data_IF_588817040357
#
_entry.id   IF_588817040357
#
_cell.length_a   1.000
_cell.length_b   1.000
_cell.length_c   1.000
_cell.angle_alpha   90.00
_cell.angle_beta   90.00
_cell.angle_gamma   90.00
#
_symmetry.space_group_name_H-M   'P 1'
#
loop_
_entity.id
_entity.type
_entity.pdbx_description
1 polymer ?
#
# COMPACT_ATOMS: atom_id res chain seq x y z
N UNK A 1 -10.33 20.58 -16.91
CA UNK A 1 -9.50 21.32 -16.21
C UNK A 1 -8.11 20.97 -15.81
N UNK A 2 -7.27 21.71 -16.18
CA UNK A 2 -5.82 20.99 -16.00
C UNK A 2 -5.45 21.88 -14.59
N UNK A 3 -5.26 20.62 -13.35
CA UNK A 3 -4.69 21.56 -12.53
C UNK A 3 -3.27 22.04 -12.64
N UNK A 4 -2.99 23.52 -12.25
CA UNK A 4 -1.59 23.79 -12.42
C UNK A 4 -1.27 24.28 -11.16
N UNK A 5 -1.63 23.88 -10.24
CA UNK A 5 -1.12 23.94 -8.71
C UNK A 5 -1.43 23.11 -7.42
N UNK A 6 -0.59 22.31 -6.67
CA UNK A 6 -0.94 22.03 -5.32
C UNK A 6 -1.90 22.59 -4.74
N UNK A 7 -2.08 23.62 -4.68
CA UNK A 7 -2.56 24.64 -4.06
C UNK A 7 -4.28 24.11 -4.58
N UNK A 8 -4.23 24.67 -6.10
CA UNK A 8 -5.43 24.05 -6.81
C UNK A 8 -6.43 22.55 -6.25
N UNK A 9 -5.29 21.90 -6.09
CA UNK A 9 -5.14 20.41 -6.30
C UNK A 9 -6.07 20.10 -4.55
N UNK A 10 -5.02 21.15 -4.15
CA UNK A 10 -5.61 21.08 -2.12
C UNK A 10 -7.12 21.28 -1.81
N UNK A 11 -7.65 22.57 -2.47
CA UNK A 11 -8.90 23.05 -2.61
C UNK A 11 -9.68 22.29 -3.36
N UNK A 12 -9.85 21.40 -4.49
CA UNK A 12 -11.00 20.45 -4.73
C UNK A 12 -10.74 19.10 -3.89
N UNK A 13 -9.84 18.81 -3.56
CA UNK A 13 -9.97 17.89 -2.88
C UNK A 13 -10.82 17.79 -0.80
N UNK A 14 -10.63 19.45 -0.61
CA UNK A 14 -10.58 19.99 0.38
C UNK A 14 -12.62 20.11 0.25
N UNK A 15 -13.03 20.15 -0.86
CA UNK A 15 -14.44 20.60 -1.09
C UNK A 15 -14.79 19.37 -0.94
N UNK A 16 -14.11 18.50 -1.90
CA UNK A 16 -14.75 16.67 -1.61
C UNK A 16 -14.90 16.33 -0.47
N UNK A 17 -14.15 16.77 0.30
CA UNK A 17 -14.39 16.33 1.42
C UNK A 17 -14.95 16.54 2.43
N UNK A 18 -15.48 17.94 2.65
CA UNK A 18 -16.29 18.45 3.19
C UNK A 18 -17.88 17.95 2.38
N UNK A 19 -18.24 17.52 1.50
CA UNK A 19 -18.97 17.05 0.60
C UNK A 19 -19.61 15.75 1.18
N UNK A 20 -18.20 15.31 1.61
CA UNK A 20 -18.94 13.58 2.38
C UNK A 20 -18.98 13.98 3.66
N UNK A 21 -18.47 14.70 4.42
CA UNK A 21 -18.74 15.20 5.59
C UNK A 21 -20.44 15.38 6.17
N UNK A 22 -21.10 16.38 4.94
CA UNK A 22 -22.72 16.55 5.59
C UNK A 22 -23.20 15.22 4.97
N UNK A 23 -22.74 13.77 4.42
CA UNK A 23 -23.81 13.01 3.95
C UNK A 23 -23.87 11.63 5.10
N UNK A 24 -22.58 11.95 5.93
CA UNK A 24 -22.90 10.92 7.22
C UNK A 24 -23.59 11.77 8.91
N UNK A 25 -23.99 13.37 8.93
CA UNK A 25 -23.81 13.46 10.28
C UNK A 25 -25.38 12.75 10.50
N UNK A 26 -26.21 11.81 10.09
CA UNK A 26 -27.68 11.50 10.17
C UNK A 26 -26.99 9.60 10.52
N UNK A 27 -26.34 9.37 10.51
CA UNK A 27 -25.90 8.14 11.03
C UNK A 27 -25.32 7.47 11.92
N UNK A 28 -24.69 8.59 13.07
CA UNK A 28 -23.38 8.37 13.76
C UNK A 28 -24.23 7.69 15.20
N UNK A 29 -23.77 6.89 15.62
CA UNK A 29 -23.99 6.47 16.86
C UNK A 29 -23.56 7.26 17.93
N UNK A 30 -24.01 7.89 19.07
CA UNK A 30 -23.17 8.49 19.96
C UNK A 30 -22.06 7.77 20.78
N UNK A 31 -21.11 8.96 20.47
CA UNK A 31 -19.30 8.40 21.19
C UNK A 31 -19.82 8.66 22.50
N UNK A 32 -19.22 7.58 23.21
CA UNK A 32 -19.44 7.39 24.57
C UNK A 32 -18.00 7.64 24.94
N UNK A 33 -17.72 8.80 25.68
CA UNK A 33 -15.96 9.50 26.20
C UNK A 33 -15.26 8.40 26.25
N UNK A 34 -14.61 8.30 25.39
CA UNK A 34 -12.82 7.76 25.84
C UNK A 34 -11.52 8.64 26.14
N UNK A 35 -11.45 8.39 27.41
CA UNK A 35 -10.50 9.27 27.91
C UNK A 35 -9.02 9.81 27.04
N UNK A 36 -8.78 11.14 27.12
CA UNK A 36 -7.36 11.74 26.81
C UNK A 36 -6.41 10.73 27.02
N UNK A 37 -5.72 10.72 26.34
CA UNK A 37 -3.82 10.25 26.13
C UNK A 37 -3.45 11.15 26.18
N UNK A 38 -2.40 11.55 27.79
CA UNK A 38 -1.98 12.78 27.32
C UNK A 38 -0.81 12.53 26.77
N UNK A 39 0.07 13.44 26.07
CA UNK A 39 1.38 13.37 25.36
C UNK A 39 2.57 12.68 26.06
N UNK A 40 2.75 11.34 25.95
CA UNK A 40 3.76 10.61 26.81
C UNK A 40 5.47 11.19 26.36
N UNK A 41 6.31 11.86 27.40
CA UNK A 41 8.02 11.72 27.26
C UNK A 41 8.66 11.13 26.31
N UNK A 42 9.83 11.37 25.65
CA UNK A 42 10.42 10.50 24.72
C UNK A 42 11.13 9.15 25.87
N UNK A 43 10.95 8.94 27.11
CA UNK A 43 11.38 8.20 27.53
C UNK A 43 10.47 7.23 27.92
N UNK A 44 8.70 7.72 27.85
CA UNK A 44 7.89 7.03 28.21
C UNK A 44 7.55 5.80 27.00
N UNK A 45 7.69 6.87 25.69
CA UNK A 45 7.63 6.01 24.36
C UNK A 45 8.72 4.84 23.79
N UNK A 46 10.18 5.15 24.61
CA UNK A 46 10.72 3.78 24.65
C UNK A 46 10.51 2.75 25.43
N UNK A 47 10.20 2.79 26.52
CA UNK A 47 9.48 2.18 27.77
C UNK A 47 8.33 1.07 27.13
N UNK A 48 7.95 2.11 26.61
CA UNK A 48 6.40 1.26 25.53
C UNK A 48 6.47 0.48 24.29
N UNK A 49 8.09 0.85 23.88
CA UNK A 49 8.47 0.38 22.29
C UNK A 49 8.96 -1.11 23.10
N UNK A 50 9.78 -1.23 24.20
CA UNK A 50 10.79 -2.73 24.38
C UNK A 50 9.43 -3.41 25.25
N UNK A 51 8.29 -2.99 25.85
CA UNK A 51 6.95 -3.69 26.62
C UNK A 51 6.30 -4.21 25.21
N UNK A 52 6.10 -3.70 23.95
CA UNK A 52 5.96 -4.00 23.07
C UNK A 52 6.35 -5.60 22.41
N UNK A 53 7.78 -5.06 21.75
CA UNK A 53 8.77 -6.05 21.79
C UNK A 53 8.74 -7.60 22.50
N UNK A 54 8.86 -7.23 23.66
CA UNK A 54 8.50 -8.24 24.41
C UNK A 54 7.40 -9.03 24.62
N UNK A 55 6.09 -8.82 24.73
CA UNK A 55 4.89 -8.90 24.46
C UNK A 55 4.72 -9.40 23.05
N UNK A 56 5.69 -9.19 22.00
CA UNK A 56 5.17 -9.76 20.38
C UNK A 56 6.01 -10.93 20.49
N UNK A 57 7.49 -10.83 21.11
CA UNK A 57 7.93 -12.00 21.67
C UNK A 57 7.50 -13.28 22.25
N UNK A 58 6.27 -12.82 23.60
CA UNK A 58 6.08 -13.80 24.38
C UNK A 58 4.48 -14.42 23.49
N UNK A 59 3.98 -13.60 22.59
CA UNK A 59 2.63 -13.75 21.87
C UNK A 59 3.32 -15.19 20.50
N UNK A 60 4.51 -15.04 20.43
CA UNK A 60 5.03 -16.12 19.58
C UNK A 60 5.41 -17.19 20.01
N UNK A 61 5.83 -17.06 21.33
CA UNK A 61 6.08 -18.10 22.10
C UNK A 61 4.64 -19.21 22.82
N UNK A 62 3.81 -18.11 23.04
CA UNK A 62 2.85 -18.96 23.18
C UNK A 62 1.74 -19.47 22.06
N UNK A 63 2.10 -19.31 20.85
CA UNK A 63 1.43 -19.40 19.39
C UNK A 63 1.94 -20.81 19.04
N UNK A 64 3.16 -21.16 19.38
CA UNK A 64 3.69 -21.82 19.24
C UNK A 64 3.44 -23.42 20.25
N UNK A 65 3.02 -23.05 21.32
CA UNK A 65 2.30 -24.17 22.02
C UNK A 65 0.84 -24.53 22.11
N UNK A 66 0.11 -23.73 21.17
CA UNK A 66 -1.04 -23.51 21.08
C UNK A 66 -1.88 -24.62 20.38
N UNK A 67 -1.12 -25.40 19.11
CA UNK A 67 -1.45 -26.11 18.19
C UNK A 67 -2.10 -27.44 18.81
N UNK A 68 -3.64 -27.57 19.00
CA UNK A 68 -4.50 -27.92 18.99
C UNK A 68 -4.81 -28.73 17.49
N UNK A 69 -5.24 -30.27 17.20
CA UNK A 69 -5.60 -30.54 15.84
C UNK A 69 -7.47 -30.77 16.07
N UNK A 70 -8.01 -29.95 15.33
CA UNK A 70 -9.57 -30.24 15.17
C UNK A 70 -9.99 -28.96 14.24
N UNK A 71 -10.08 -28.92 12.69
CA UNK A 71 -11.01 -29.04 11.80
C UNK A 71 -10.03 -29.08 10.30
N UNK A 72 -10.59 -29.99 9.36
CA UNK A 72 -10.45 -30.21 8.20
C UNK A 72 -9.07 -29.91 8.01
N UNK A 73 -8.36 -30.95 7.72
CA UNK A 73 -7.08 -31.06 7.75
C UNK A 73 -5.85 -30.35 6.83
N UNK A 74 -6.71 -30.07 5.16
CA UNK A 74 -6.13 -29.40 4.17
C UNK A 74 -5.92 -28.40 4.49
N UNK A 75 -7.11 -27.23 4.83
CA UNK A 75 -6.42 -26.30 5.15
C UNK A 75 -5.88 -25.74 6.04
N UNK A 76 -5.96 -26.67 7.36
CA UNK A 76 -4.48 -26.24 8.51
C UNK A 76 -3.38 -26.52 7.97
N UNK A 77 -2.61 -27.21 7.12
CA UNK A 77 -1.54 -27.21 6.62
C UNK A 77 -1.23 -26.53 5.39
N UNK A 78 -1.86 -26.05 4.74
CA UNK A 78 -1.83 -24.40 4.17
C UNK A 78 -2.04 -23.36 4.91
N UNK A 79 -2.76 -23.46 6.32
CA UNK A 79 -2.46 -22.50 6.78
C UNK A 79 -1.16 -22.55 8.05
N UNK A 80 -0.71 -23.41 8.00
CA UNK A 80 0.64 -23.65 8.68
C UNK A 80 1.71 -23.28 8.15
N UNK A 81 1.55 -23.38 6.49
CA UNK A 81 2.70 -22.43 5.88
C UNK A 81 3.16 -21.37 5.43
N UNK A 82 1.73 -20.79 6.08
CA UNK A 82 1.92 -19.05 5.87
C UNK A 82 2.51 -18.41 7.30
N UNK A 83 3.71 -17.18 6.81
CA UNK A 83 4.10 -16.47 7.61
C UNK A 83 2.53 -15.72 8.92
N UNK A 84 2.75 -15.62 10.05
CA UNK A 84 2.00 -14.92 10.87
C UNK A 84 0.94 -13.90 10.77
N UNK A 85 1.43 -12.64 10.04
CA UNK A 85 0.92 -11.81 9.58
C UNK A 85 -0.11 -12.28 8.56
N UNK A 86 0.21 -13.15 7.98
CA UNK A 86 -0.71 -13.55 6.14
C UNK A 86 -1.84 -14.53 7.33
N UNK A 87 -1.68 -14.94 8.69
CA UNK A 87 -2.89 -15.74 9.25
C UNK A 87 -4.29 -14.88 9.76
N UNK A 88 -4.05 -13.85 9.67
CA UNK A 88 -4.65 -12.94 10.19
C UNK A 88 -6.28 -12.91 9.30
N UNK A 89 -6.83 -13.20 9.81
CA UNK A 89 -8.51 -12.74 8.94
C UNK A 89 -8.17 -11.31 8.12
N UNK A 90 -8.98 -11.71 6.53
CA UNK A 90 -8.78 -11.31 5.28
C UNK A 90 -9.59 -9.88 5.85
N UNK A 91 -9.72 -8.81 5.46
CA UNK A 91 -10.31 -7.54 5.08
C UNK A 91 -11.31 -7.18 3.93
N UNK A 92 -12.40 -7.80 4.42
CA UNK A 92 -13.41 -7.34 3.21
C UNK A 92 -13.42 -8.30 2.21
N UNK A 93 -13.65 -7.83 0.60
CA UNK A 93 -14.48 -9.05 0.28
C UNK A 93 -14.05 -8.06 -1.21
N UNK A 94 -13.72 -8.41 -2.20
CA UNK A 94 -13.08 -7.71 -3.73
C UNK A 94 -13.74 -8.87 -4.75
N UNK A 95 -14.38 -8.35 -5.03
CA UNK A 95 -14.22 -9.44 -6.68
C UNK A 95 -13.89 -8.74 -8.20
N UNK A 96 -13.31 -9.22 -8.82
CA UNK A 96 -13.01 -8.80 -10.45
C UNK A 96 -14.57 -9.43 -10.95
N UNK A 97 -14.70 -8.15 -11.84
CA UNK A 97 -15.93 -7.87 -12.84
C UNK A 97 -15.23 -7.98 -14.28
N UNK A 98 -15.42 -8.75 -14.66
CA UNK A 98 -14.38 -9.58 -16.15
C UNK A 98 -14.92 -9.04 -17.43
N UNK A 99 -16.67 -8.67 -16.82
CA UNK A 99 -17.23 -7.82 -17.64
C UNK A 99 -17.23 -6.59 -18.30
N UNK A 100 -16.36 -6.04 -17.24
CA UNK A 100 -16.39 -4.41 -17.03
C UNK A 100 -15.30 -3.86 -18.49
N UNK A 101 -15.62 -2.95 -19.53
CA UNK A 101 -14.83 -2.63 -20.53
C UNK A 101 -14.84 -1.23 -19.75
N UNK A 102 -13.17 -0.31 -19.75
CA UNK A 102 -13.20 1.08 -20.38
C UNK A 102 -13.92 1.88 -21.18
N UNK A 103 -14.23 2.76 -20.95
CA UNK A 103 -14.98 3.53 -21.70
C UNK A 103 -14.01 4.92 -22.33
N UNK A 104 -14.31 5.78 -23.65
CA UNK A 104 -13.56 6.64 -24.16
C UNK A 104 -13.29 7.76 -23.27
N UNK A 105 -14.14 8.00 -21.99
CA UNK A 105 -14.01 9.05 -20.70
C UNK A 105 -12.75 8.27 -20.25
N UNK A 106 -12.54 7.35 -20.14
CA UNK A 106 -11.74 6.50 -19.09
C UNK A 106 -10.99 4.89 -19.90
N UNK A 107 -10.25 5.10 -20.65
CA UNK A 107 -9.42 4.09 -21.67
C UNK A 107 -8.54 3.35 -20.70
N UNK A 108 -8.62 3.16 -19.54
CA UNK A 108 -7.27 2.77 -18.96
C UNK A 108 -7.86 1.94 -17.75
N UNK A 109 -7.86 0.47 -17.55
CA UNK A 109 -8.47 -0.20 -16.52
C UNK A 109 -7.53 0.39 -15.30
N UNK A 110 -8.14 0.35 -13.99
CA UNK A 110 -7.62 0.43 -12.78
C UNK A 110 -6.89 -0.48 -11.99
N UNK A 111 -5.58 -0.99 -11.87
CA UNK A 111 -5.57 -1.93 -11.19
C UNK A 111 -5.08 -1.96 -9.58
N UNK A 112 -5.79 -2.07 -8.41
CA UNK A 112 -5.53 -2.45 -7.14
C UNK A 112 -4.29 -3.65 -6.84
N UNK A 113 -3.43 -2.75 -6.20
CA UNK A 113 -2.58 -3.99 -5.65
C UNK A 113 -2.26 -3.99 -3.95
N UNK A 114 -2.62 -4.87 -3.30
CA UNK A 114 -2.97 -5.08 -1.78
C UNK A 114 -0.97 -4.99 -1.46
N UNK A 115 -0.85 -4.81 -0.19
CA UNK A 115 -0.15 -4.90 0.86
C UNK A 115 0.30 -6.24 1.38
N UNK A 116 1.53 -5.93 1.76
CA UNK A 116 1.88 -7.45 2.56
C UNK A 116 0.69 -7.91 3.91
N UNK A 117 0.77 -9.44 3.53
CA UNK A 117 0.04 -9.95 5.06
C UNK A 117 -1.82 -9.68 4.40
N UNK A 118 -1.78 -9.00 3.36
CA UNK A 118 -3.72 -8.36 2.64
C UNK A 118 -3.86 -9.63 1.91
N UNK A 119 -4.80 -9.41 1.55
CA UNK A 119 -5.84 -9.79 0.19
C UNK A 119 -6.37 -8.79 -0.69
N UNK A 120 -6.67 -8.67 -1.54
CA UNK A 120 -7.80 -7.93 -2.63
C UNK A 120 -8.77 -7.20 -2.21
N UNK A 121 -9.29 -8.19 -0.99
CA UNK A 121 -10.66 -7.79 -0.42
C UNK A 121 -10.09 -6.10 0.51
N UNK A 122 -8.90 -6.02 0.80
CA UNK A 122 -8.81 -4.86 1.27
C UNK A 122 -9.41 -3.02 0.63
N UNK A 123 -9.82 -3.47 -0.45
CA UNK A 123 -10.03 -2.84 -2.24
C UNK A 123 -11.52 -2.52 -2.01
N UNK A 124 -12.33 -3.69 -1.30
CA UNK A 124 -14.10 -3.00 -1.02
C UNK A 124 -14.52 -1.70 -1.18
N UNK A 125 -14.18 -1.37 -0.82
CA UNK A 125 -14.66 0.10 -0.55
C UNK A 125 -14.10 1.11 -1.23
N UNK A 126 -12.88 1.18 -1.93
CA UNK A 126 -12.25 2.05 -2.83
C UNK A 126 -12.79 1.78 -4.25
N UNK A 127 -12.42 0.15 -4.75
CA UNK A 127 -12.61 -0.25 -5.61
C UNK A 127 -14.17 -0.26 -6.16
N UNK A 128 -15.35 -0.58 -4.96
CA UNK A 128 -16.74 -0.26 -5.31
C UNK A 128 -16.71 1.34 -5.77
N UNK A 129 -16.07 2.43 -5.46
CA UNK A 129 -15.82 3.88 -5.10
C UNK A 129 -15.75 3.93 -6.48
N UNK A 130 -14.90 3.34 -7.29
CA UNK A 130 -14.23 3.60 -8.35
C UNK A 130 -14.97 3.36 -9.41
N UNK A 131 -15.77 1.36 -9.33
CA UNK A 131 -16.62 1.56 -10.23
C UNK A 131 -17.89 2.48 -10.94
N UNK A 132 -18.31 2.72 -9.01
CA UNK A 132 -19.57 3.75 -9.09
C UNK A 132 -18.80 5.19 -9.88
N UNK A 133 -17.82 5.77 -9.96
CA UNK A 133 -17.40 6.63 -10.94
C UNK A 133 -16.92 6.07 -12.42
N UNK A 134 -17.05 4.78 -12.52
CA UNK A 134 -17.23 4.69 -14.17
C UNK A 134 -16.08 3.84 -14.46
N UNK A 135 -15.14 3.70 -13.43
CA UNK A 135 -13.52 2.90 -14.39
C UNK A 135 -13.87 1.91 -14.09
N UNK A 136 -13.29 0.83 -14.87
CA UNK A 136 -13.19 -0.95 -15.50
C UNK A 136 -12.15 -0.83 -13.74
N UNK A 137 -12.68 -1.81 -12.81
CA UNK A 137 -11.57 -1.71 -11.75
C UNK A 137 -10.98 -3.27 -11.34
N UNK A 138 -9.70 -3.87 -11.29
CA UNK A 138 -9.37 -5.00 -11.26
C UNK A 138 -8.78 -5.13 -9.97
N UNK A 139 -8.02 -6.40 -9.45
CA UNK A 139 -7.11 -6.24 -8.35
C UNK A 139 -7.05 -7.86 -7.90
N UNK A 140 -5.23 -8.30 -8.17
CA UNK A 140 -5.11 -9.44 -8.10
C UNK A 140 -4.88 -9.96 -6.44
N UNK A 141 -5.30 -10.64 -6.11
CA UNK A 141 -4.16 -11.73 -5.08
C UNK A 141 -2.92 -12.10 -5.53
N UNK A 142 -1.87 -11.94 -5.07
CA UNK A 142 -0.81 -12.52 -5.70
C UNK A 142 -0.13 -12.95 -4.45
N UNK A 143 1.27 -13.80 -4.30
CA UNK A 143 2.12 -14.03 -3.17
C UNK A 143 2.04 -14.81 -2.13
N UNK A 144 1.03 -15.63 -2.01
CA UNK A 144 0.13 -16.30 -0.89
C UNK A 144 0.01 -15.12 -0.12
N UNK A 145 -0.63 -14.47 -0.22
CA UNK A 145 -0.81 -12.81 0.77
C UNK A 145 0.29 -12.05 0.60
N UNK A 146 0.83 -12.04 -0.71
CA UNK A 146 2.28 -10.81 -0.71
C UNK A 146 3.11 -11.17 0.29
N UNK A 147 3.53 -12.70 0.78
CA UNK A 147 4.15 -13.34 1.67
C UNK A 147 5.48 -13.50 0.71
N UNK A 148 5.22 -13.92 -0.39
CA UNK A 148 6.34 -14.29 -1.74
C UNK A 148 7.28 -13.03 -1.64
N UNK A 149 8.67 -13.50 -2.50
CA UNK A 149 9.46 -12.90 -2.66
C UNK A 149 9.08 -11.85 -3.35
N UNK A 150 9.26 -10.40 -3.76
CA UNK A 150 9.06 -9.66 -4.71
C UNK A 150 9.02 -9.82 -5.99
N UNK A 151 10.44 -10.46 -7.00
CA UNK A 151 10.33 -11.33 -8.01
C UNK A 151 9.61 -11.92 -8.44
N UNK A 152 8.83 -13.08 -7.39
CA UNK A 152 7.84 -14.04 -7.69
C UNK A 152 6.39 -13.64 -7.68
N UNK A 153 6.43 -12.43 -7.10
CA UNK A 153 4.99 -11.79 -6.76
C UNK A 153 5.14 -10.84 -8.18
N UNK A 154 6.11 -10.51 -8.57
CA UNK A 154 5.69 -9.24 -9.93
C UNK A 154 6.13 -10.02 -11.01
N UNK A 155 6.05 -11.38 -11.56
CA UNK A 155 5.79 -12.11 -12.31
C UNK A 155 4.13 -12.28 -12.42
N UNK A 156 3.47 -12.99 -11.49
CA UNK A 156 1.99 -13.22 -11.05
C UNK A 156 1.51 -11.93 -11.37
N UNK A 157 1.91 -10.38 -10.98
CA UNK A 157 1.44 -9.26 -11.03
C UNK A 157 1.44 -9.19 -12.87
N UNK A 158 2.40 -9.15 -13.34
CA UNK A 158 2.53 -9.18 -14.87
C UNK A 158 1.64 -9.70 -16.17
N UNK A 159 1.53 -11.45 -15.41
CA UNK A 159 0.50 -12.37 -16.15
C UNK A 159 -0.91 -11.96 -15.63
N UNK A 160 -1.55 -11.29 -14.60
CA UNK A 160 -2.28 -10.73 -14.32
C UNK A 160 -3.06 -9.27 -14.81
N UNK A 161 -1.67 -8.39 -15.03
CA UNK A 161 -2.31 -7.13 -16.05
C UNK A 161 -2.09 -7.16 -16.95
N UNK A 162 -1.53 -8.55 -18.14
CA UNK A 162 -1.55 -8.80 -19.69
C UNK A 162 -2.91 -9.62 -19.74
N UNK A 163 -3.77 -10.08 -18.38
CA UNK A 163 -5.44 -10.49 -18.60
C UNK A 163 -5.97 -10.21 -18.58
N UNK A 164 -5.69 -8.80 -17.95
CA UNK A 164 -6.99 -7.10 -17.67
C UNK A 164 -6.76 -7.31 -19.43
N UNK A 165 -5.14 -6.93 -19.54
CA UNK A 165 -5.43 -5.80 -20.82
C UNK A 165 -5.80 -6.58 -22.51
N UNK A 166 -5.94 -8.17 -22.42
CA UNK A 166 -6.18 -8.86 -22.99
C UNK A 166 -7.94 -8.83 -23.30
N UNK A 167 -8.63 -9.06 -21.85
CA UNK A 167 -10.27 -8.97 -21.63
C UNK A 167 -10.74 -7.67 -21.94
N UNK A 168 -10.05 -6.53 -21.90
CA UNK A 168 -10.51 -5.13 -21.88
C UNK A 168 -10.18 -4.63 -23.09
N UNK A 169 -9.24 -4.91 -23.73
CA UNK A 169 -8.59 -4.71 -24.84
C UNK A 169 -8.15 -3.32 -25.00
N UNK A 170 -7.77 -2.99 -23.53
CA UNK A 170 -7.10 -1.40 -23.29
C UNK A 170 -5.12 -2.06 -23.96
N UNK A 171 -4.86 -0.99 -24.30
CA UNK A 171 -3.26 -0.95 -24.43
C UNK A 171 -2.76 -0.28 -23.29
N UNK A 172 -2.83 0.11 -22.22
CA UNK A 172 -2.23 0.60 -20.81
C UNK A 172 -3.32 0.54 -19.87
N UNK A 173 -2.45 0.97 -18.46
CA UNK A 173 -3.35 0.77 -17.45
C UNK A 173 -3.10 1.51 -16.40
N UNK A 174 -3.59 1.57 -15.01
CA UNK A 174 -3.36 2.58 -14.15
C UNK A 174 -3.05 1.97 -12.82
N UNK A 175 -2.03 1.70 -12.41
CA UNK A 175 -1.57 1.09 -10.96
C UNK A 175 -1.92 1.64 -9.79
N UNK A 176 -2.62 1.29 -8.31
CA UNK A 176 -2.62 1.65 -7.22
C UNK A 176 -2.33 1.02 -6.29
N UNK A 177 -1.21 0.83 -5.91
CA UNK A 177 -0.73 0.20 -5.21
C UNK A 177 -0.52 0.55 -3.47
N UNK A 178 -0.85 -0.43 -2.55
CA UNK A 178 -0.98 -0.41 -1.26
C UNK A 178 0.67 -0.64 -0.72
N UNK A 179 1.39 -0.22 0.15
CA UNK A 179 2.59 -0.68 0.64
C UNK A 179 3.59 -1.53 -0.03
N UNK A 180 3.78 -2.62 0.04
CA UNK A 180 4.34 -3.74 -1.13
C UNK A 180 3.67 -3.55 -2.20
N UNK A 181 2.45 -3.39 -2.63
CA UNK A 181 1.91 -3.51 -4.10
C UNK A 181 2.53 -1.94 -4.46
N UNK A 182 2.71 -1.27 -4.39
CA UNK A 182 3.26 0.23 -5.09
C UNK A 182 4.94 -0.18 -5.61
N UNK A 183 5.52 -0.78 -4.52
CA UNK A 183 6.76 -1.02 -4.89
C UNK A 183 7.31 -2.60 -5.92
N UNK A 184 6.14 -3.43 -5.41
CA UNK A 184 5.85 -4.74 -6.39
C UNK A 184 5.83 -3.95 -7.82
N UNK A 185 4.81 -3.00 -7.97
CA UNK A 185 3.94 -2.66 -9.12
C UNK A 185 5.44 -1.39 -9.94
N UNK A 186 6.60 -0.95 -9.21
CA UNK A 186 7.67 -0.51 -9.59
C UNK A 186 8.84 -1.48 -10.07
N UNK A 187 9.07 -2.54 -9.13
CA UNK A 187 9.81 -3.63 -9.62
C UNK A 187 9.40 -4.11 -11.23
N UNK A 188 7.97 -5.15 -11.22
CA UNK A 188 7.21 -5.50 -12.70
C UNK A 188 7.75 -4.16 -13.41
N UNK A 189 7.85 -3.11 -13.80
CA UNK A 189 7.95 -1.85 -14.22
C UNK A 189 8.96 -1.93 -15.02
N UNK A 190 10.22 -2.01 -13.65
CA UNK A 190 11.67 -1.98 -14.02
C UNK A 190 12.48 -3.49 -14.13
N UNK A 191 11.89 -3.89 -14.00
CA UNK A 191 12.62 -5.61 -13.81
C UNK A 191 11.91 -6.50 -14.97
N UNK A 192 10.94 -6.55 -15.13
CA UNK A 192 10.31 -7.20 -16.44
C UNK A 192 9.63 -6.36 -16.94
N UNK A 193 9.98 -4.88 -17.69
CA UNK A 193 9.46 -4.82 -19.00
C UNK A 193 8.27 -3.96 -18.73
N UNK A 194 7.53 -4.12 -18.00
CA UNK A 194 6.33 -3.64 -17.58
C UNK A 194 5.91 -1.63 -18.14
N UNK A 195 6.63 -1.08 -17.64
CA UNK A 195 6.53 0.01 -17.80
C UNK A 195 5.56 0.52 -19.07
N UNK A 196 6.11 -0.17 -20.27
CA UNK A 196 5.43 0.58 -21.51
C UNK A 196 3.81 0.04 -21.29
N UNK A 197 3.48 -0.40 -20.49
CA UNK A 197 2.22 -0.84 -20.28
C UNK A 197 1.13 0.02 -18.89
N UNK A 198 1.89 0.93 -18.54
CA UNK A 198 1.95 1.88 -17.66
C UNK A 198 1.48 3.13 -18.08
N UNK A 199 0.35 3.99 -17.97
CA UNK A 199 0.32 5.51 -17.96
C UNK A 199 0.36 6.18 -16.78
N UNK A 200 -0.06 5.72 -15.60
CA UNK A 200 -0.04 6.08 -14.12
C UNK A 200 0.79 5.41 -13.01
N UNK A 201 1.32 5.36 -12.21
CA UNK A 201 1.14 4.34 -10.72
C UNK A 201 1.43 5.46 -9.46
N UNK A 202 0.17 4.84 -8.73
CA UNK A 202 0.05 5.88 -7.48
C UNK A 202 0.18 4.89 -6.54
N UNK A 203 1.24 5.20 -5.19
CA UNK A 203 1.90 4.33 -4.30
C UNK A 203 1.37 4.89 -3.37
N UNK A 204 0.45 3.87 -2.22
CA UNK A 204 0.26 4.73 -1.01
C UNK A 204 0.52 3.95 0.03
N UNK A 205 1.74 4.83 0.74
CA UNK A 205 2.51 3.93 1.73
C UNK A 205 3.88 3.23 1.29
N UNK A 206 4.16 3.43 0.01
CA UNK A 206 4.67 2.21 -0.69
C UNK A 206 6.11 2.52 0.21
N UNK A 207 7.24 1.30 0.25
CA UNK A 207 8.46 1.84 0.51
C UNK A 207 9.32 1.94 -0.68
N UNK A 208 9.48 2.98 -1.13
CA UNK A 208 9.99 3.20 -2.39
C UNK A 208 11.69 3.10 -2.18
N UNK A 209 12.27 3.28 -1.09
CA UNK A 209 13.24 3.60 -0.67
C UNK A 209 13.64 2.62 0.50
N UNK A 210 12.68 1.94 0.91
CA UNK A 210 12.67 0.87 1.82
C UNK A 210 12.25 1.34 2.74
N UNK A 211 11.89 0.26 4.06
CA UNK A 211 12.23 1.02 5.52
C UNK A 211 12.95 0.47 6.31
N UNK A 212 13.15 1.32 7.52
CA UNK A 212 14.41 0.60 8.59
C UNK A 212 13.91 -0.46 9.46
N UNK A 213 14.22 -1.69 8.71
CA UNK A 213 14.00 -2.87 9.80
C UNK A 213 12.15 -3.10 10.50
N UNK A 214 11.53 -3.09 9.68
CA UNK A 214 10.00 -2.37 10.17
C UNK A 214 9.63 -1.40 11.20
N UNK A 215 10.38 -0.52 10.87
CA UNK A 215 10.34 0.76 12.05
C UNK A 215 10.61 0.21 13.02
N UNK A 216 10.60 -0.63 13.80
CA UNK A 216 10.73 -1.04 14.96
C UNK A 216 11.89 -1.45 15.46
N UNK A 217 12.73 -1.66 14.89
CA UNK A 217 14.04 -2.33 15.15
C UNK A 217 15.62 -1.20 14.82
N UNK A 218 15.44 0.09 14.17
CA UNK A 218 16.80 0.84 13.96
C UNK A 218 17.40 1.50 14.69
N UNK A 219 16.67 1.24 16.13
CA UNK A 219 17.35 1.66 17.04
C UNK A 219 18.19 0.77 18.03
N UNK A 220 18.02 -0.31 17.79
CA UNK A 220 18.33 -1.95 18.78
C UNK A 220 19.55 -2.48 18.21
N UNK A 221 20.07 -2.67 17.04
CA UNK A 221 20.25 -3.18 16.64
C UNK A 221 21.65 -2.57 16.45
N UNK A 222 23.03 -3.15 17.25
CA UNK A 222 24.01 -2.95 17.41
C UNK A 222 25.11 -3.96 17.42
N UNK A 223 24.67 -5.13 16.67
CA UNK A 223 25.36 -6.30 16.97
C UNK A 223 24.87 -7.64 15.75
N UNK A 224 25.94 -8.14 14.91
CA UNK A 224 25.26 -9.41 13.92
C UNK A 224 24.37 -10.22 14.44
N UNK A 225 24.08 -10.29 15.70
CA UNK A 225 23.50 -11.23 16.31
C UNK A 225 22.28 -10.67 16.63
N UNK A 226 22.04 -9.59 16.94
CA UNK A 226 20.37 -9.00 17.02
C UNK A 226 20.23 -8.74 15.54
N UNK A 227 20.78 -8.19 14.63
CA UNK A 227 20.27 -8.31 13.22
C UNK A 227 19.76 -10.07 12.71
N UNK A 228 21.22 -10.84 13.11
CA UNK A 228 20.05 -12.32 12.45
C UNK A 228 18.45 -12.85 13.56
N UNK A 229 18.09 -12.17 14.47
CA UNK A 229 16.97 -12.28 15.64
C UNK A 229 15.70 -11.60 14.52
N UNK A 230 16.16 -10.54 13.78
CA UNK A 230 15.26 -9.56 13.81
C UNK A 230 14.79 -10.10 12.25
N UNK A 231 16.09 -10.09 11.72
CA UNK A 231 15.50 -10.59 9.98
C UNK A 231 15.13 -12.02 10.42
N UNK A 232 14.83 -12.73 11.37
CA UNK A 232 14.25 -13.93 11.95
C UNK A 232 12.77 -13.71 12.02
N UNK A 233 12.77 -12.74 12.66
CA UNK A 233 11.35 -12.31 13.34
C UNK A 233 9.88 -11.76 11.71
N UNK A 234 11.16 -11.21 10.94
CA UNK A 234 10.72 -10.11 9.78
C UNK A 234 10.38 -11.43 9.04
N UNK A 235 10.85 -12.62 8.91
CA UNK A 235 10.83 -13.84 7.96
C UNK A 235 9.48 -14.36 8.44
N UNK A 236 9.46 -14.52 10.01
CA UNK A 236 8.22 -15.14 10.61
C UNK A 236 6.45 -14.70 10.27
N UNK A 237 7.05 -13.28 10.31
CA UNK A 237 5.83 -12.63 9.81
C UNK A 237 5.44 -12.10 9.04
N UNK A 238 5.98 -11.87 7.84
CA UNK A 238 6.27 -11.31 6.87
C UNK A 238 6.36 -12.09 5.02
N UNK A 239 7.33 -13.07 5.73
CA UNK A 239 8.11 -14.25 4.89
C UNK A 239 9.01 -13.64 4.54
N UNK A 240 9.47 -13.75 3.18
CA UNK A 240 10.61 -13.35 1.91
C UNK A 240 10.56 -12.32 1.90
N UNK A 241 9.20 -11.51 1.14
CA UNK A 241 8.97 -10.26 0.89
C UNK A 241 8.83 -9.38 1.93
N UNK A 242 9.13 -9.55 3.42
CA UNK A 242 9.68 -8.63 4.07
C UNK A 242 10.78 -8.41 4.32
N UNK A 243 11.76 -8.96 3.68
CA UNK A 243 13.21 -8.59 3.61
C UNK A 243 13.33 -7.85 2.34
N UNK A 244 12.73 -8.41 1.39
CA UNK A 244 12.78 -7.44 0.64
C UNK A 244 12.31 -6.00 0.62
N UNK A 245 11.50 -5.10 1.67
CA UNK A 245 11.08 -4.16 1.63
C UNK A 245 12.18 -3.98 2.64
N UNK A 246 13.00 -4.46 2.99
CA UNK A 246 14.37 -3.55 3.93
C UNK A 246 15.47 -2.36 3.37
N UNK A 247 15.53 -1.41 3.85
CA UNK A 247 16.68 -0.71 3.06
C UNK A 247 17.79 -1.25 3.06
N UNK A 248 18.51 -1.25 2.08
CA UNK A 248 19.72 -2.13 1.34
C UNK A 248 19.53 -3.81 0.86
N UNK A 249 17.92 -3.90 0.45
CA UNK A 249 17.82 -5.49 -0.46
C UNK A 249 18.03 -5.20 -1.77
N UNK A 250 17.99 -6.10 -1.96
CA UNK A 250 18.47 -6.61 -3.29
C UNK A 250 17.16 -5.72 -4.83
N UNK A 251 16.12 -6.32 -4.51
CA UNK A 251 15.47 -5.52 -4.63
C UNK A 251 15.09 -4.15 -4.58
N UNK A 252 15.51 -3.16 -3.69
CA UNK A 252 15.35 -2.13 -3.41
C UNK A 252 16.47 -1.51 -4.46
N UNK A 253 17.72 -2.12 -4.14
CA UNK A 253 19.02 -1.82 -5.31
C UNK A 253 18.54 -1.67 -6.75
N UNK A 254 18.24 -2.97 -6.84
CA UNK A 254 17.78 -3.16 -8.58
C UNK A 254 16.44 -2.26 -8.98
N UNK A 255 15.66 -1.72 -8.43
CA UNK A 255 14.52 -0.45 -8.22
C UNK A 255 15.41 0.87 -8.78
N UNK A 256 16.18 0.93 -7.95
CA UNK A 256 16.53 2.55 -7.74
C UNK A 256 17.71 2.73 -8.26
N UNK A 257 18.53 1.34 -9.43
CA UNK A 257 19.73 2.21 -9.60
C UNK A 257 20.20 2.69 -10.55
N UNK A 258 18.73 3.34 -11.67
CA UNK A 258 19.03 4.14 -12.54
C UNK A 258 17.78 5.30 -12.37
N UNK A 259 17.79 5.51 -11.06
CA UNK A 259 17.00 6.23 -10.64
C UNK A 259 15.60 5.88 -10.41
N UNK A 260 14.83 6.96 -10.10
CA UNK A 260 13.25 6.66 -9.49
C UNK A 260 11.88 6.23 -10.37
N UNK A 261 12.17 6.38 -11.71
CA UNK A 261 11.11 6.65 -12.66
C UNK A 261 11.57 6.19 -13.70
N UNK A 262 10.63 5.68 -14.39
CA UNK A 262 10.42 5.36 -15.84
C UNK A 262 9.84 6.25 -16.78
N UNK A 263 10.29 6.27 -18.10
CA UNK A 263 10.00 7.10 -18.71
C UNK A 263 8.62 6.69 -19.40
N UNK A 264 8.09 8.01 -19.72
CA UNK A 264 6.16 8.14 -20.34
C UNK A 264 5.39 7.69 -18.94
N UNK A 265 5.83 7.62 -17.76
CA UNK A 265 4.78 7.54 -16.77
C UNK A 265 5.00 8.05 -15.79
N UNK A 266 3.91 8.47 -15.25
CA UNK A 266 3.55 9.73 -14.30
C UNK A 266 3.48 9.01 -12.62
N UNK A 267 3.64 9.78 -12.14
CA UNK A 267 3.13 8.89 -10.11
C UNK A 267 2.79 9.96 -9.33
N UNK A 268 2.12 9.18 -8.82
CA UNK A 268 1.78 10.36 -7.39
C UNK A 268 2.00 8.85 -5.87
N UNK A 269 2.99 9.25 -5.13
CA UNK A 269 2.77 8.94 -3.89
C UNK A 269 1.89 9.49 -2.50
N UNK A 270 1.56 8.57 -2.17
CA UNK A 270 0.37 9.05 -0.98
C UNK A 270 1.35 8.70 0.42
N UNK A 271 1.74 9.44 1.17
CA UNK A 271 2.13 9.01 2.39
C UNK A 271 1.20 9.33 3.68
N UNK A 272 1.60 8.64 4.81
CA UNK A 272 0.83 9.64 6.04
C UNK A 272 2.15 9.97 6.65
N UNK A 273 2.20 10.92 7.67
CA UNK A 273 3.32 11.04 8.88
C UNK A 273 2.88 10.24 9.92
N UNK A 274 1.88 9.78 10.08
CA UNK A 274 1.60 8.71 11.04
C UNK A 274 2.10 7.12 10.67
N UNK A 275 2.78 6.67 9.59
CA UNK A 275 3.31 5.38 9.39
C UNK A 275 4.03 5.11 10.46
N UNK A 276 3.86 3.79 10.82
CA UNK A 276 4.81 3.10 11.95
C UNK A 276 5.76 1.84 11.50
N UNK A 277 5.31 1.48 9.93
CA UNK A 277 5.86 0.61 9.42
C UNK A 277 6.99 0.91 7.97
N UNK A 278 6.19 2.18 7.42
CA UNK A 278 7.03 2.65 6.32
C UNK A 278 7.90 3.61 6.98
N UNK A 279 8.99 3.52 7.95
CA UNK A 279 10.25 4.93 8.70
C UNK A 279 11.31 4.92 7.79
N UNK A 280 11.49 6.28 8.00
CA UNK A 280 10.84 7.04 7.70
C UNK A 280 9.60 7.23 6.47
N UNK A 281 8.93 8.54 7.02
CA UNK A 281 7.54 8.14 5.35
C UNK A 281 8.20 9.34 4.52
N UNK A 282 9.05 9.69 4.69
CA UNK A 282 9.84 9.89 2.98
C UNK A 282 10.45 9.35 2.09
N UNK A 283 10.38 7.78 2.89
CA UNK A 283 10.89 6.81 1.92
C UNK A 283 9.38 6.55 0.75
N UNK A 284 8.65 7.12 1.21
CA UNK A 284 7.78 6.78 0.11
C UNK A 284 7.44 7.63 -1.28
N UNK A 285 8.59 8.50 -1.22
CA UNK A 285 8.60 9.16 -1.88
C UNK A 285 9.18 9.42 -2.89
N UNK A 286 9.37 9.57 -4.65
CA UNK A 286 10.09 9.84 -5.49
C UNK A 286 10.47 10.84 -5.77
N UNK A 287 12.40 10.95 -6.32
CA UNK A 287 12.93 12.08 -6.52
C UNK A 287 11.92 12.66 -7.92
N UNK A 288 11.72 13.50 -8.37
CA UNK A 288 11.47 14.21 -9.74
C UNK A 288 12.55 14.71 -10.49
N UNK A 289 13.66 14.47 -9.92
CA UNK A 289 14.54 15.06 -10.63
C UNK A 289 14.86 14.51 -12.49
N UNK A 290 14.78 14.98 -13.29
CA UNK A 290 14.83 14.56 -15.12
C UNK A 290 13.51 14.57 -15.64
N UNK A 291 12.38 14.52 -14.67
CA UNK A 291 11.33 14.32 -15.32
C UNK A 291 10.46 16.04 -15.04
N UNK A 292 9.25 15.68 -16.24
CA UNK A 292 8.51 17.18 -16.51
C UNK A 292 7.93 16.84 -15.26
N UNK A 293 7.29 18.82 -15.51
CA UNK A 293 6.82 18.97 -14.78
C UNK A 293 5.31 18.12 -14.03
N UNK A 294 5.02 18.21 -13.17
CA UNK A 294 3.61 17.66 -12.34
C UNK A 294 3.95 15.83 -12.86
N UNK A 295 5.41 15.16 -13.21
CA UNK A 295 5.13 14.07 -13.72
C UNK A 295 4.67 13.10 -11.93
N UNK A 296 5.52 13.46 -11.50
CA UNK A 296 6.09 13.42 -9.95
C UNK A 296 5.13 13.70 -9.03
N UNK A 297 4.17 13.60 -8.00
CA UNK A 297 3.60 14.09 -6.99
C UNK A 297 3.85 13.28 -5.76
N UNK A 298 4.60 13.78 -4.97
CA UNK A 298 4.38 13.73 -3.54
C UNK A 298 3.66 14.19 -2.38
N UNK A 299 2.71 13.27 -1.74
CA UNK A 299 1.90 13.82 -1.21
C UNK A 299 1.39 13.24 0.48
N UNK A 300 1.66 14.34 1.67
CA UNK A 300 0.80 14.03 2.36
C UNK A 300 -0.68 13.63 2.53
N UNK A 301 -0.92 12.88 3.72
CA UNK A 301 -2.50 12.79 3.90
C UNK A 301 -2.53 14.53 5.01
N UNK A 302 -2.14 14.62 5.45
CA UNK A 302 -1.41 15.80 6.17
C UNK A 302 -1.43 17.00 5.84
N UNK A 303 -1.21 17.23 4.90
CA UNK A 303 -1.21 18.28 3.47
C UNK A 303 -2.84 18.73 3.28
N UNK A 304 -3.70 17.99 3.42
CA UNK A 304 -4.88 18.28 2.97
C UNK A 304 -5.94 18.46 4.49
N UNK A 305 -5.58 17.33 5.54
CA UNK A 305 -5.99 17.45 6.99
C UNK A 305 -4.88 17.43 8.15
N UNK A 306 -4.49 18.23 8.52
CA UNK A 306 -3.82 18.60 9.11
C UNK A 306 -3.75 17.68 10.74
N UNK A 307 -4.70 17.24 10.72
CA UNK A 307 -4.95 16.88 12.02
C UNK A 307 -5.35 15.30 12.05
N UNK A 308 -5.19 15.00 10.75
CA UNK A 308 -5.31 13.22 10.08
C UNK A 308 -4.30 12.53 10.94
N UNK A 309 -4.79 11.54 11.16
CA UNK A 309 -3.55 9.67 11.66
C UNK A 309 -4.34 9.39 11.49
N UNK A 310 -3.66 8.64 10.22
CA UNK A 310 -4.15 7.42 9.43
C UNK A 310 -2.76 6.26 9.85
N UNK A 311 -3.06 5.56 10.38
CA UNK A 311 -2.29 4.33 10.43
C UNK A 311 -1.69 3.41 9.03
N UNK A 312 -0.47 2.89 8.61
CA UNK A 312 -0.10 2.44 7.32
C UNK A 312 -1.02 1.46 6.96
N UNK A 313 -1.66 0.54 7.58
CA UNK A 313 -2.67 -0.61 7.17
C UNK A 313 -3.71 -0.12 6.83
N UNK A 314 -4.55 1.14 7.62
CA UNK A 314 -5.49 2.11 7.39
C UNK A 314 -5.77 2.64 5.96
N UNK A 315 -4.82 2.70 5.44
CA UNK A 315 -4.54 3.70 4.04
C UNK A 315 -5.36 2.85 2.87
N UNK A 316 -5.77 2.22 2.43
CA UNK A 316 -6.29 2.31 1.50
C UNK A 316 -7.94 1.82 1.71
N UNK A 317 -8.17 1.77 3.24
CA UNK A 317 -10.00 2.46 3.52
C UNK A 317 -9.94 3.54 4.20
N UNK A 318 -8.74 4.86 4.36
CA UNK A 318 -9.53 6.23 4.67
C UNK A 318 -9.78 6.64 4.11
N UNK A 319 -11.01 7.46 4.18
CA UNK A 319 -11.96 8.18 3.21
C UNK A 319 -11.47 9.57 2.68
N UNK A 320 -10.26 10.01 3.12
CA UNK A 320 -9.42 10.88 2.83
C UNK A 320 -8.35 10.52 1.30
N UNK A 321 -7.37 9.36 1.42
CA UNK A 321 -7.11 8.46 0.67
C UNK A 321 -8.17 8.38 -0.41
N UNK A 322 -9.30 7.94 -0.17
CA UNK A 322 -10.37 7.86 -1.53
C UNK A 322 -10.70 9.10 -1.84
N UNK A 323 -10.60 9.96 -1.36
CA UNK A 323 -11.35 11.26 -2.40
C UNK A 323 -9.53 11.78 -2.88
N UNK A 324 -8.15 11.52 -2.77
CA UNK A 324 -7.17 11.49 -3.02
C UNK A 324 -7.11 11.05 -4.21
N UNK A 325 -7.07 9.73 -4.31
CA UNK A 325 -7.07 8.38 -5.41
C UNK A 325 -8.15 9.30 -6.30
N UNK A 326 -9.35 9.39 -5.74
CA UNK A 326 -10.70 9.96 -7.31
C UNK A 326 -10.28 11.10 -7.79
N UNK A 327 -9.66 11.88 -6.98
CA UNK A 327 -9.65 13.56 -7.53
C UNK A 327 -8.32 13.01 -8.67
N UNK A 328 -7.17 12.76 -8.19
CA UNK A 328 -6.19 12.29 -9.27
C UNK A 328 -6.16 11.05 -10.40
N UNK A 329 -7.11 10.48 -10.07
CA UNK A 329 -7.66 9.50 -11.22
C UNK A 329 -8.21 10.53 -12.72
N UNK A 330 -8.96 11.35 -11.86
CA UNK A 330 -9.64 12.23 -12.96
C UNK A 330 -8.54 13.27 -13.56
N UNK A 331 -7.89 13.75 -13.20
CA UNK A 331 -6.36 14.29 -13.71
C UNK A 331 -6.10 13.64 -14.90
N UNK A 332 -5.87 12.37 -14.45
CA UNK A 332 -4.93 11.58 -15.50
C UNK A 332 -6.39 11.39 -16.74
N UNK A 333 -7.17 11.12 -16.87
CA UNK A 333 -8.34 11.24 -17.83
C UNK A 333 -7.91 12.59 -18.77
N UNK A 334 -7.36 13.27 -18.24
CA UNK A 334 -7.59 14.82 -19.01
C UNK A 334 -5.92 15.25 -19.55
N UNK A 335 -4.99 14.48 -19.15
CA UNK A 335 -3.65 14.27 -19.86
C UNK A 335 -3.80 14.06 -21.49
N UNK A 336 -3.36 15.02 -22.56
CA UNK A 336 -3.37 14.68 -23.87
C UNK A 336 -2.27 13.43 -23.89
N UNK A 337 -2.65 12.90 -25.00
CA UNK A 337 -2.16 11.45 -25.61
C UNK A 337 -1.07 12.31 -26.70
#
# INVERSE_FOLDING_TARGET
>A
MAVESLAELKSIISEQLLKFGRVNEEDAPEEKDSPRLGIASPAAASALQDDVADEIVDRLKAEKDKSSPGDSALDADAARTLPLGARTKPRGVFEDDWGARPSDERPWPVILIHGTCDTKGVWQIMGNILRQDGWAVFAPDYGHRATQTIPESSQQLGAYIDTVLAVTGAEKVILVGHSQGGLLARYWMRMDGGAEKVIHLMSISAPNHGTTHGGIASRLIRTQRQEAVIRSIIDGWFGPAGMDQVVGSEVLRDVNRDGDLESDVSYTCIATRSDAVVVPPETCFLDPEGAPEGAVRNIYIQDFDRHAVVMHEDMPMDRRVHAIVRTLLRMVEHTPR
#
